data_IF_362058369618
#
_entry.id   IF_362058369618
#
_cell.length_a   1.000
_cell.length_b   1.000
_cell.length_c   1.000
_cell.angle_alpha   90.00
_cell.angle_beta   90.00
_cell.angle_gamma   90.00
#
_symmetry.space_group_name_H-M   'P 1'
#
loop_
_entity.id
_entity.type
_entity.pdbx_description
1 polymer ?
#
# COMPACT_ATOMS: atom_id res chain seq x y z
N UNK A 1 -33.72 9.55 55.86
CA UNK A 1 -33.17 8.79 55.13
C UNK A 1 -33.19 9.50 53.22
N UNK A 2 -31.66 10.36 53.54
CA UNK A 2 -31.49 10.92 52.14
C UNK A 2 -30.20 11.03 52.37
N UNK A 3 -29.23 9.90 51.35
CA UNK A 3 -28.00 9.75 51.24
C UNK A 3 -27.88 8.42 49.62
N UNK A 4 -28.05 9.37 49.01
CA UNK A 4 -27.74 7.88 47.07
C UNK A 4 -27.85 9.01 46.44
N UNK A 5 -27.12 10.10 46.41
CA UNK A 5 -26.82 10.75 45.03
C UNK A 5 -25.24 11.03 44.37
N UNK A 6 -24.41 10.46 44.55
CA UNK A 6 -23.05 10.52 45.08
C UNK A 6 -21.97 9.97 44.00
N UNK A 7 -22.18 8.92 42.97
CA UNK A 7 -21.31 7.86 42.65
C UNK A 7 -21.65 7.84 41.39
N UNK A 8 -21.95 9.18 40.03
CA UNK A 8 -21.53 8.85 39.26
C UNK A 8 -21.31 10.23 38.23
N UNK A 9 -19.82 10.39 38.56
CA UNK A 9 -19.35 12.00 37.52
C UNK A 9 -17.55 11.35 37.75
N UNK A 10 -17.52 10.24 37.13
CA UNK A 10 -15.92 10.21 36.64
C UNK A 10 -16.09 9.50 35.53
N UNK A 11 -16.67 9.16 34.50
CA UNK A 11 -16.15 8.39 33.36
C UNK A 11 -16.80 9.15 32.12
N UNK A 12 -16.25 10.47 31.95
CA UNK A 12 -15.82 11.09 30.51
C UNK A 12 -14.66 11.49 30.39
N UNK A 13 -13.16 11.19 30.57
CA UNK A 13 -12.00 11.22 29.71
C UNK A 13 -12.27 10.48 28.12
N UNK A 14 -12.78 11.49 27.50
CA UNK A 14 -13.28 11.73 26.50
C UNK A 14 -12.08 11.32 25.92
N UNK A 15 -11.94 9.71 25.23
CA UNK A 15 -11.35 9.45 24.02
C UNK A 15 -11.06 10.84 22.97
N UNK A 16 -10.32 11.54 23.10
CA UNK A 16 -10.03 12.77 21.84
C UNK A 16 -9.10 11.44 21.33
N UNK A 17 -10.00 11.52 20.22
CA UNK A 17 -9.50 10.67 18.63
C UNK A 17 -8.69 11.47 17.78
N UNK A 18 -7.06 11.56 18.30
CA UNK A 18 -6.00 12.57 18.10
C UNK A 18 -6.05 12.07 16.28
N UNK A 19 -6.75 12.41 15.40
CA UNK A 19 -6.47 11.76 14.40
C UNK A 19 -5.01 12.46 13.75
N UNK A 20 -4.37 10.94 13.24
CA UNK A 20 -3.04 11.24 12.74
C UNK A 20 -2.37 12.30 12.09
N UNK A 21 -1.25 12.39 12.20
CA UNK A 21 -0.83 13.57 11.42
C UNK A 21 -1.33 13.08 9.80
N UNK A 22 -1.41 11.45 9.16
CA UNK A 22 -1.67 11.63 8.06
C UNK A 22 -3.44 11.71 8.17
N UNK A 23 -4.34 11.50 8.51
CA UNK A 23 -5.44 11.63 8.83
C UNK A 23 -6.09 12.98 8.55
N UNK A 24 -4.98 14.20 9.51
CA UNK A 24 -5.22 15.29 9.67
C UNK A 24 -4.55 15.91 7.50
N UNK A 25 -3.79 15.28 7.05
CA UNK A 25 -3.24 15.61 6.07
C UNK A 25 -4.37 15.57 5.09
N UNK A 26 -5.32 14.17 4.87
CA UNK A 26 -6.25 13.87 3.64
C UNK A 26 -7.32 14.90 3.69
N UNK A 27 -7.88 15.48 5.43
CA UNK A 27 -8.73 16.16 5.38
C UNK A 27 -8.63 17.41 5.40
N UNK A 28 -7.49 18.09 4.98
CA UNK A 28 -7.04 19.41 4.83
C UNK A 28 -6.99 19.16 3.15
N UNK A 29 -6.47 18.03 2.46
CA UNK A 29 -6.50 18.12 0.97
C UNK A 29 -8.52 18.13 0.73
N UNK A 30 -9.06 17.46 1.18
CA UNK A 30 -10.75 17.89 1.03
C UNK A 30 -10.98 19.00 0.92
N UNK A 31 -9.88 20.09 1.35
CA UNK A 31 -10.97 21.59 1.28
C UNK A 31 -10.01 22.70 0.35
N UNK A 32 -9.40 21.65 -0.37
CA UNK A 32 -8.69 22.24 -1.81
C UNK A 32 -9.63 22.40 -2.90
N UNK A 33 -10.10 23.56 -3.08
CA UNK A 33 -11.27 23.58 -4.13
C UNK A 33 -10.65 22.72 -5.42
N UNK A 34 -9.85 23.58 -6.05
CA UNK A 34 -9.00 23.07 -7.75
C UNK A 34 -8.79 21.93 -7.79
N UNK A 35 -9.25 20.81 -8.78
CA UNK A 35 -8.64 19.17 -8.74
C UNK A 35 -7.55 19.50 -9.22
N UNK A 36 -6.66 19.41 -9.55
CA UNK A 36 -5.00 19.53 -10.05
C UNK A 36 -4.21 19.50 -8.68
N UNK A 37 -4.39 20.79 -8.27
CA UNK A 37 -3.98 21.42 -6.88
C UNK A 37 -4.35 20.02 -5.23
N UNK A 38 -5.34 19.16 -5.98
CA UNK A 38 -5.71 18.33 -4.35
C UNK A 38 -5.17 16.90 -5.11
N UNK A 39 -5.26 16.79 -6.27
CA UNK A 39 -4.65 15.64 -6.58
C UNK A 39 -3.59 15.45 -6.08
N UNK A 40 -2.11 16.58 -6.63
CA UNK A 40 -1.28 17.05 -5.88
C UNK A 40 -0.68 16.99 -4.50
N UNK A 41 -1.31 17.22 -3.57
CA UNK A 41 -1.89 17.48 -2.21
C UNK A 41 -2.03 15.85 -1.78
N UNK A 42 -2.96 14.85 -2.27
CA UNK A 42 -3.40 13.93 -1.80
C UNK A 42 -2.06 13.11 -1.92
N UNK A 43 -1.12 13.57 -3.42
CA UNK A 43 -0.24 12.33 -3.23
C UNK A 43 1.13 12.85 -2.30
N UNK A 44 1.59 14.22 -2.07
CA UNK A 44 2.34 14.58 -1.27
C UNK A 44 1.52 14.50 0.50
N UNK A 45 0.41 13.80 0.49
CA UNK A 45 0.09 13.61 2.06
C UNK A 45 0.64 12.02 1.97
N UNK A 46 0.52 11.31 1.18
CA UNK A 46 0.84 9.98 1.35
C UNK A 46 2.71 9.94 1.44
N UNK A 47 3.20 10.43 0.49
CA UNK A 47 4.71 10.52 0.27
C UNK A 47 5.30 10.93 1.96
N UNK A 48 5.00 12.24 2.30
CA UNK A 48 5.32 12.51 3.47
C UNK A 48 5.08 11.60 5.25
N UNK A 49 4.07 10.81 4.62
CA UNK A 49 3.28 10.03 5.88
C UNK A 49 3.33 8.49 5.29
N UNK A 50 4.28 7.77 4.11
CA UNK A 50 4.25 6.08 4.21
C UNK A 50 5.18 6.03 5.26
N UNK A 51 5.89 6.21 5.95
CA UNK A 51 6.69 5.68 6.92
C UNK A 51 6.23 5.63 8.43
N UNK A 52 5.06 6.31 8.62
CA UNK A 52 4.29 6.42 9.48
C UNK A 52 3.07 5.71 9.30
N UNK A 53 2.95 5.61 8.49
CA UNK A 53 1.54 4.58 8.24
C UNK A 53 1.65 2.93 8.04
N UNK A 54 1.38 1.92 8.44
CA UNK A 54 1.00 0.43 7.62
C UNK A 54 0.40 0.18 6.60
N UNK A 55 1.11 -0.44 5.78
CA UNK A 55 1.01 -0.93 4.60
C UNK A 55 -0.60 -1.14 4.29
N UNK A 56 -1.39 -1.73 5.04
CA UNK A 56 -2.73 -2.06 5.09
C UNK A 56 -3.52 -0.56 5.43
N UNK A 57 -2.75 -0.40 6.01
CA UNK A 57 -3.37 1.27 6.20
C UNK A 57 -3.51 2.41 5.58
N UNK A 58 -2.73 2.74 4.61
CA UNK A 58 -2.03 2.91 3.38
C UNK A 58 -2.94 2.90 2.31
N UNK A 59 -3.47 1.77 1.72
CA UNK A 59 -4.07 0.91 0.92
C UNK A 59 -5.61 1.24 1.41
N UNK A 60 -5.76 1.45 2.19
CA UNK A 60 -7.24 1.38 2.69
C UNK A 60 -7.68 3.30 3.15
N UNK A 61 -6.56 3.63 2.89
CA UNK A 61 -6.63 5.22 2.80
C UNK A 61 -6.99 5.67 1.32
N UNK A 62 -6.28 4.40 -0.01
CA UNK A 62 -6.87 4.78 -1.13
C UNK A 62 -8.10 4.41 -1.35
N UNK A 63 -8.64 3.56 -0.85
CA UNK A 63 -10.45 3.25 -1.04
C UNK A 63 -11.46 4.61 -0.92
N UNK A 64 -10.67 5.09 0.20
CA UNK A 64 -11.61 6.00 0.88
C UNK A 64 -11.29 8.02 0.06
N UNK A 65 -10.22 7.78 -0.86
CA UNK A 65 -10.48 8.99 -2.07
C UNK A 65 -11.63 9.00 -2.70
N UNK A 66 -12.33 10.14 -2.74
CA UNK A 66 -13.02 10.55 -3.69
C UNK A 66 -13.48 9.76 -5.06
N UNK A 67 -14.04 9.35 -5.42
CA UNK A 67 -14.03 8.44 -6.66
C UNK A 67 -13.91 9.55 -8.35
N UNK A 68 -14.17 10.85 -7.88
CA UNK A 68 -14.10 11.70 -9.12
C UNK A 68 -12.06 12.48 -9.21
N UNK A 69 -12.23 11.91 -8.10
CA UNK A 69 -10.37 12.49 -7.97
C UNK A 69 -9.96 11.49 -7.98
N UNK A 70 -10.40 10.15 -7.85
CA UNK A 70 -9.60 8.70 -8.78
C UNK A 70 -9.26 8.43 -10.05
N UNK A 71 -8.50 9.14 -10.89
CA UNK A 71 -8.01 8.48 -12.04
C UNK A 71 -7.17 6.86 -11.18
N UNK A 72 -6.93 6.00 -12.70
CA UNK A 72 -6.53 4.66 -12.67
C UNK A 72 -5.20 5.60 -12.18
N UNK A 73 -4.31 6.67 -12.95
CA UNK A 73 -3.32 7.14 -12.95
C UNK A 73 -2.78 7.56 -11.29
N UNK A 74 -3.55 8.25 -10.62
CA UNK A 74 -3.49 8.89 -9.29
C UNK A 74 -3.17 7.72 -8.97
N UNK A 75 -4.32 6.43 -8.78
CA UNK A 75 -4.40 5.01 -7.79
C UNK A 75 -3.58 4.49 -7.95
N UNK A 76 -2.59 3.67 -9.34
CA UNK A 76 -1.27 3.57 -9.68
C UNK A 76 -0.02 4.32 -8.75
N UNK A 77 -0.29 5.75 -8.98
CA UNK A 77 0.81 6.53 -8.12
C UNK A 77 0.94 6.00 -6.55
N UNK A 78 -0.62 5.73 -5.59
CA UNK A 78 -0.73 6.27 -4.51
C UNK A 78 -0.34 4.40 -4.42
N UNK A 79 -0.77 3.35 -5.07
CA UNK A 79 0.06 1.88 -4.96
C UNK A 79 1.34 1.61 -4.68
N UNK A 80 2.23 2.66 -5.64
CA UNK A 80 2.96 2.66 -5.68
C UNK A 80 3.98 2.91 -4.44
N UNK A 81 3.15 4.16 -3.93
CA UNK A 81 3.90 4.86 -2.79
C UNK A 81 3.63 4.02 -1.53
N UNK A 82 2.24 3.49 -1.31
CA UNK A 82 1.79 2.32 -0.12
C UNK A 82 2.64 1.16 -0.30
N UNK A 83 3.11 0.52 -1.62
CA UNK A 83 4.05 -0.68 -1.72
C UNK A 83 6.10 -0.56 -1.55
N UNK A 84 6.06 0.71 -1.32
CA UNK A 84 6.99 1.39 -1.69
C UNK A 84 8.31 0.69 -1.19
N UNK A 85 7.94 0.10 0.18
CA UNK A 85 8.85 -0.60 0.84
C UNK A 85 8.70 -1.90 0.83
N UNK A 86 9.11 -3.15 0.08
CA UNK A 86 8.99 -4.31 0.02
C UNK A 86 9.12 -5.16 1.20
N UNK A 87 10.45 -4.38 1.75
CA UNK A 87 10.93 -5.40 2.98
C UNK A 87 10.08 -5.62 4.09
N UNK A 88 8.76 -4.81 4.34
CA UNK A 88 7.90 -4.71 5.30
C UNK A 88 6.64 -5.92 5.00
N UNK A 89 7.06 -6.66 3.68
CA UNK A 89 6.31 -8.05 3.52
C UNK A 89 7.17 -8.79 4.40
N UNK A 90 5.99 -9.77 5.23
CA UNK A 90 7.06 -10.87 5.99
C UNK A 90 7.04 -11.80 4.97
N UNK A 91 6.41 -12.26 3.96
CA UNK A 91 5.99 -13.47 3.21
C UNK A 91 6.58 -13.22 1.49
N UNK A 92 6.67 -13.72 0.99
CA UNK A 92 6.49 -13.96 -0.56
C UNK A 92 5.06 -13.90 -0.80
N UNK A 93 4.20 -14.77 -0.10
CA UNK A 93 2.81 -14.84 -0.53
C UNK A 93 1.60 -13.22 -0.32
N UNK A 94 2.33 -12.82 1.01
CA UNK A 94 1.84 -11.69 1.37
C UNK A 94 2.19 -10.40 0.63
N UNK A 95 3.38 -10.00 -0.03
CA UNK A 95 3.78 -9.32 -1.13
C UNK A 95 3.43 -9.56 -2.26
N UNK A 96 3.41 -10.54 -2.75
CA UNK A 96 2.49 -11.01 -4.62
C UNK A 96 0.91 -10.53 -4.33
N UNK A 97 0.40 -10.86 -2.91
CA UNK A 97 -1.31 -10.75 -3.05
C UNK A 97 -1.52 -9.17 -2.90
N UNK A 98 -0.10 -8.53 -2.90
CA UNK A 98 -0.80 -7.27 -3.29
C UNK A 98 -0.15 -6.51 -4.62
N UNK A 99 0.58 -7.26 -5.30
CA UNK A 99 0.49 -6.85 -6.39
C UNK A 99 -0.51 -7.06 -7.32
N UNK A 100 -1.78 -7.40 -7.21
CA UNK A 100 -3.02 -7.72 -7.82
C UNK A 100 -3.58 -6.09 -8.07
N UNK A 101 -3.30 -5.21 -7.00
CA UNK A 101 -4.07 -3.87 -7.07
C UNK A 101 -3.12 -2.92 -8.16
N UNK A 102 -2.52 -3.46 -8.73
CA UNK A 102 -1.79 -2.48 -9.85
C UNK A 102 -2.49 -2.79 -11.21
N UNK A 103 -3.22 -2.04 -11.72
CA UNK A 103 -3.96 -2.52 -12.97
C UNK A 103 -3.29 -2.01 -14.36
N UNK A 104 -2.34 -0.96 -14.09
CA UNK A 104 -1.51 -0.91 -15.21
C UNK A 104 -0.14 -2.44 -15.33
N UNK A 105 -0.49 -2.71 -16.56
CA UNK A 105 0.82 -3.82 -16.66
C UNK A 105 1.92 -3.91 -16.25
N UNK A 106 3.01 -2.36 -16.57
CA UNK A 106 4.03 -2.44 -16.18
C UNK A 106 4.62 -2.13 -14.68
N UNK A 107 3.65 -1.47 -13.77
CA UNK A 107 3.41 -1.24 -12.46
C UNK A 107 3.35 -2.51 -11.94
N UNK A 108 2.38 -3.55 -12.23
CA UNK A 108 2.24 -4.92 -11.70
C UNK A 108 3.60 -5.51 -11.90
N UNK A 109 3.91 -5.99 -12.83
CA UNK A 109 5.29 -6.46 -13.57
C UNK A 109 6.11 -5.85 -12.42
N UNK A 110 6.12 -4.78 -12.19
CA UNK A 110 7.72 -4.14 -11.82
C UNK A 110 7.49 -4.28 -10.26
N UNK A 111 6.27 -4.57 -9.60
CA UNK A 111 5.94 -5.08 -8.44
C UNK A 111 5.90 -6.33 -7.87
N UNK A 112 6.18 -7.33 -8.68
CA UNK A 112 5.89 -8.25 -9.01
C UNK A 112 7.90 -8.80 -9.12
N UNK A 113 8.30 -8.06 -9.85
CA UNK A 113 10.14 -8.15 -9.96
C UNK A 113 10.38 -7.69 -8.03
N UNK A 114 10.08 -6.52 -7.76
CA UNK A 114 10.44 -6.28 -6.33
C UNK A 114 10.07 -7.60 -5.02
N UNK A 115 8.63 -7.86 -5.34
CA UNK A 115 8.87 -9.19 -4.37
C UNK A 115 9.43 -10.24 -4.80
N UNK A 116 9.90 -10.57 -5.88
CA UNK A 116 11.03 -11.80 -6.49
C UNK A 116 12.75 -11.32 -5.36
N UNK A 117 12.93 -10.15 -6.10
CA UNK A 117 14.20 -9.26 -5.56
C UNK A 117 14.32 -9.82 -3.91
N UNK A 118 13.10 -9.14 -3.47
CA UNK A 118 13.15 -9.41 -1.75
C UNK A 118 13.21 -10.53 -1.31
N UNK A 119 12.45 -11.48 -1.71
CA UNK A 119 12.63 -12.81 -1.66
C UNK A 119 13.34 -14.04 -2.11
N UNK A 120 14.12 -13.68 -3.53
CA UNK A 120 14.82 -14.75 -4.04
C UNK A 120 16.02 -15.24 -3.30
N UNK A 121 16.79 -15.36 -1.85
CA UNK A 121 16.95 -16.08 -1.08
C UNK A 121 16.34 -17.03 -0.54
N UNK A 122 14.75 -16.97 -0.28
CA UNK A 122 14.48 -17.33 0.54
C UNK A 122 13.15 -18.63 -0.48
N UNK A 123 12.95 -18.73 -1.46
CA UNK A 123 12.27 -18.82 -3.02
C UNK A 123 12.39 -20.07 -3.24
N UNK A 124 12.17 -21.12 -3.95
CA UNK A 124 12.86 -22.31 -4.30
C UNK A 124 12.19 -22.21 -5.78
N UNK A 125 13.09 -22.84 -6.88
CA UNK A 125 12.71 -22.47 -8.31
C UNK A 125 11.23 -22.55 -9.13
N UNK A 126 10.05 -23.24 -8.07
CA UNK A 126 9.09 -23.51 -8.27
C UNK A 126 8.25 -22.75 -8.54
N UNK A 127 8.78 -22.06 -7.16
CA UNK A 127 8.19 -20.70 -6.66
C UNK A 127 8.71 -19.06 -7.61
N UNK A 128 9.74 -19.44 -7.60
CA UNK A 128 10.16 -18.44 -8.68
C UNK A 128 9.12 -18.61 -10.57
N UNK A 129 9.40 -19.84 -11.06
CA UNK A 129 8.61 -20.11 -12.19
C UNK A 129 7.41 -19.88 -11.72
N UNK A 130 6.63 -20.03 -10.80
CA UNK A 130 5.23 -19.52 -10.25
C UNK A 130 5.28 -17.66 -10.46
N UNK A 131 6.14 -17.34 -10.11
CA UNK A 131 6.54 -15.77 -10.15
C UNK A 131 6.19 -15.30 -11.98
N UNK A 132 7.16 -15.56 -12.03
CA UNK A 132 6.92 -15.27 -13.50
C UNK A 132 5.91 -15.87 -14.88
N UNK A 133 5.50 -16.24 -13.83
CA UNK A 133 4.21 -17.10 -15.17
C UNK A 133 2.60 -16.10 -14.72
N UNK A 134 2.97 -15.02 -13.64
CA UNK A 134 1.97 -14.06 -13.15
C UNK A 134 2.39 -12.92 -13.76
N UNK A 135 3.73 -12.17 -14.40
CA UNK A 135 4.30 -11.22 -15.48
C UNK A 135 3.13 -11.22 -16.66
N UNK A 136 2.58 -9.63 -16.98
CA UNK A 136 1.71 -9.24 -17.74
C UNK A 136 2.49 -9.25 -19.02
N UNK A 137 3.48 -8.74 -19.53
CA UNK A 137 4.77 -8.50 -20.39
C UNK A 137 5.79 -10.23 -20.73
N UNK A 138 5.62 -10.63 -22.25
CA UNK A 138 6.35 -11.53 -22.56
C UNK A 138 7.37 -11.60 -22.05
N UNK A 139 8.66 -10.76 -22.57
CA UNK A 139 9.66 -10.21 -22.17
C UNK A 139 10.12 -10.23 -20.73
N UNK A 140 9.43 -9.78 -19.98
CA UNK A 140 9.95 -9.78 -18.51
C UNK A 140 9.67 -10.83 -17.61
N UNK A 141 8.47 -11.90 -18.39
CA UNK A 141 8.09 -12.91 -18.18
C UNK A 141 9.70 -14.30 -18.75
N UNK A 142 9.77 -13.93 -19.52
CA UNK A 142 10.68 -14.94 -20.42
C UNK A 142 12.16 -14.58 -19.42
N UNK A 143 12.51 -13.08 -19.16
CA UNK A 143 13.90 -13.21 -18.60
C UNK A 143 14.01 -14.03 -17.40
N UNK A 144 12.57 -13.40 -16.43
CA UNK A 144 12.02 -13.98 -14.97
C UNK A 144 12.81 -15.26 -14.97
N UNK A 145 11.59 -16.58 -15.94
CA UNK A 145 11.99 -17.41 -15.94
C UNK A 145 12.99 -18.25 -16.91
N UNK A 146 14.23 -17.57 -17.48
CA UNK A 146 15.38 -17.94 -17.72
C UNK A 146 16.40 -17.92 -16.41
N UNK A 147 16.05 -16.53 -15.69
CA UNK A 147 17.04 -16.83 -14.72
C UNK A 147 16.56 -17.47 -12.85
N UNK A 148 15.21 -18.13 -13.42
CA UNK A 148 14.71 -19.14 -12.15
C UNK A 148 15.35 -20.45 -12.56
N UNK A 149 15.86 -20.57 -13.94
CA UNK A 149 16.21 -21.91 -13.99
C UNK A 149 17.96 -21.75 -13.65
N UNK A 150 18.23 -20.93 -14.11
CA UNK A 150 20.01 -20.48 -13.80
C UNK A 150 20.42 -20.34 -12.37
N UNK A 151 19.48 -19.93 -11.48
CA UNK A 151 19.66 -19.80 -10.16
C UNK A 151 19.32 -21.52 -9.32
N UNK A 152 18.93 -22.03 -10.31
CA UNK A 152 18.73 -23.57 -9.22
C UNK A 152 19.51 -24.19 -9.79
N UNK A 153 20.68 -24.00 -10.35
CA UNK A 153 22.43 -25.24 -10.11
C UNK A 153 23.24 -24.51 -9.22
N UNK A 154 22.87 -23.48 -8.37
CA UNK A 154 24.07 -23.24 -7.12
C UNK A 154 23.63 -23.86 -6.01
#
# INVERSE_FOLDING_TARGET
MVRACLLFMMMALGCSAFAGPFESCLNQVKKTDHRLARVESIQSCFEKNKDLISDDACFAAIKKIQTHEKSIELSEKLNSICFYDVSRFKTVDACLQKTAIFQIANNHDEALFDCYRQFQADIQQKECLKISSMMKYPAKKEYLQNHCYENAAQ
#
